data_IF_546716466598
#
_entry.id   IF_546716466598
#
_cell.length_a   1.000
_cell.length_b   1.000
_cell.length_c   1.000
_cell.angle_alpha   90.00
_cell.angle_beta   90.00
_cell.angle_gamma   90.00
#
_symmetry.space_group_name_H-M   'P 1'
#
loop_
_entity.id
_entity.type
_entity.pdbx_description
1 polymer ?
#
# COMPACT_ATOMS: atom_id res chain seq x y z
N UNK A 1 -8.78 -7.69 21.70
CA UNK A 1 -8.91 -6.29 20.59
C UNK A 1 -7.14 -7.52 19.83
N UNK A 2 -6.79 -7.48 18.57
CA UNK A 2 -5.78 -7.20 18.01
C UNK A 2 -5.25 -5.84 17.69
N UNK A 3 -4.34 -5.74 18.47
CA UNK A 3 -3.07 -4.26 17.82
C UNK A 3 -2.31 -4.59 16.64
N UNK A 4 -2.27 -4.49 15.66
CA UNK A 4 -1.03 -4.22 14.83
C UNK A 4 -0.12 -2.85 14.93
N UNK A 5 1.29 -3.01 15.30
CA UNK A 5 2.07 -1.80 15.19
C UNK A 5 3.16 -2.12 14.49
N UNK A 6 3.26 -1.05 13.14
CA UNK A 6 4.62 -0.84 12.08
C UNK A 6 5.30 -0.17 13.35
N UNK A 7 6.55 -0.40 12.76
CA UNK A 7 7.79 0.40 13.30
C UNK A 7 8.05 1.41 12.67
N UNK A 8 8.70 2.40 13.24
CA UNK A 8 8.95 4.12 12.38
C UNK A 8 10.30 4.27 12.22
N UNK A 9 10.70 4.99 11.40
CA UNK A 9 11.84 5.38 10.66
C UNK A 9 12.73 5.66 10.84
N UNK A 10 14.00 5.91 10.69
CA UNK A 10 15.23 6.99 10.15
C UNK A 10 15.34 7.14 8.74
N UNK A 11 14.79 7.83 8.07
CA UNK A 11 15.50 8.20 6.55
C UNK A 11 17.24 8.58 6.31
N UNK A 12 17.99 7.16 5.98
CA UNK A 12 19.19 7.75 5.55
C UNK A 12 19.50 7.74 3.73
N UNK A 13 19.71 8.52 3.19
CA UNK A 13 20.08 8.76 1.98
C UNK A 13 21.22 7.88 1.08
N UNK A 14 20.98 6.45 1.32
CA UNK A 14 22.00 5.26 0.92
C UNK A 14 22.17 4.24 0.56
N UNK A 15 21.38 3.68 -0.34
CA UNK A 15 21.16 2.08 -0.72
C UNK A 15 20.36 2.32 -1.68
N UNK A 16 20.19 1.30 -2.59
CA UNK A 16 19.18 0.74 -3.61
C UNK A 16 18.37 -0.38 -3.14
N UNK A 17 16.55 -0.38 -2.83
CA UNK A 17 16.39 -1.32 -2.21
C UNK A 17 15.22 -2.47 -3.21
N UNK A 18 14.99 -3.68 -2.86
CA UNK A 18 13.84 -5.16 -3.16
C UNK A 18 12.62 -4.76 -3.67
N UNK A 19 12.00 -5.80 -4.12
CA UNK A 19 10.37 -5.87 -4.15
C UNK A 19 9.83 -7.18 -3.71
N UNK A 20 8.94 -6.78 -3.18
CA UNK A 20 8.37 -7.72 -1.85
C UNK A 20 6.93 -7.27 -1.35
N UNK A 21 6.12 -8.06 -0.84
CA UNK A 21 4.97 -7.43 -0.15
C UNK A 21 4.79 -8.30 1.10
N UNK A 22 5.31 -7.44 2.03
CA UNK A 22 4.89 -8.13 3.43
C UNK A 22 3.08 -7.67 4.07
N UNK A 23 2.50 -8.09 4.85
CA UNK A 23 1.15 -7.97 5.19
C UNK A 23 1.14 -8.59 6.61
N UNK A 24 0.31 -7.44 7.79
CA UNK A 24 0.49 -8.26 8.92
C UNK A 24 -0.96 -9.07 8.97
N UNK A 25 -0.02 -9.97 10.40
CA UNK A 25 -1.59 -10.49 11.10
C UNK A 25 -1.98 -11.75 9.99
N UNK A 26 -1.03 -12.57 9.31
CA UNK A 26 -1.08 -13.81 8.49
C UNK A 26 -0.19 -14.44 8.99
N UNK A 27 -0.63 -15.89 8.78
CA UNK A 27 0.18 -16.87 8.67
C UNK A 27 0.10 -18.02 7.52
N UNK A 28 1.29 -17.97 6.91
CA UNK A 28 1.42 -18.28 5.53
C UNK A 28 0.73 -17.22 4.58
N UNK A 29 0.00 -18.23 3.91
CA UNK A 29 -0.85 -16.80 3.13
C UNK A 29 -2.36 -16.66 3.34
N UNK A 30 -2.70 -17.05 4.57
CA UNK A 30 -3.88 -17.64 5.51
C UNK A 30 -3.74 -16.09 6.64
N UNK A 31 -5.12 -15.22 6.72
CA UNK A 31 -5.51 -14.10 7.64
C UNK A 31 -4.82 -12.88 6.58
N UNK A 32 -4.17 -12.31 7.78
CA UNK A 32 -4.16 -10.80 7.47
C UNK A 32 -5.12 -9.64 7.66
N UNK A 33 -4.92 -8.58 8.22
CA UNK A 33 -5.48 -7.16 8.24
C UNK A 33 -5.45 -6.86 6.87
N UNK A 34 -7.09 -6.52 7.48
CA UNK A 34 -7.40 -5.41 6.13
C UNK A 34 -8.76 -4.61 6.16
N UNK A 35 -9.23 -3.74 5.70
CA UNK A 35 -10.33 -3.13 5.43
C UNK A 35 -11.35 -4.12 4.90
N UNK A 36 -12.91 -4.21 5.69
CA UNK A 36 -13.97 -4.74 5.32
C UNK A 36 -14.56 -4.66 3.87
N UNK A 37 -15.14 -5.32 3.25
CA UNK A 37 -15.80 -4.22 1.87
C UNK A 37 -17.14 -4.25 2.29
N UNK A 38 -17.51 -5.00 3.25
CA UNK A 38 -19.22 -4.90 3.42
C UNK A 38 -19.08 -3.84 4.79
N UNK A 39 -19.97 -3.07 4.97
CA UNK A 39 -20.31 -2.10 5.69
C UNK A 39 -20.14 -2.95 7.15
N UNK A 40 -19.59 -2.17 7.71
CA UNK A 40 -19.10 -2.54 9.38
C UNK A 40 -19.01 -1.46 10.28
N UNK A 41 -19.46 -1.27 11.56
CA UNK A 41 -19.37 -0.59 11.96
C UNK A 41 -18.75 -0.39 13.20
N UNK A 42 -18.24 0.43 13.69
CA UNK A 42 -17.20 0.29 15.58
C UNK A 42 -17.90 1.28 16.02
N UNK A 43 -18.61 1.26 17.27
CA UNK A 43 -18.85 2.08 18.40
C UNK A 43 -19.86 3.37 17.72
N UNK A 44 -20.36 2.70 16.58
CA UNK A 44 -21.48 3.89 15.61
C UNK A 44 -20.72 4.29 14.79
N UNK A 45 -19.36 4.34 14.50
CA UNK A 45 -19.00 4.78 12.69
C UNK A 45 -18.81 3.74 12.17
N UNK A 46 -19.13 4.28 10.74
CA UNK A 46 -18.86 2.96 9.76
C UNK A 46 -17.48 3.10 9.92
N UNK A 47 -16.71 1.59 9.52
CA UNK A 47 -15.45 1.17 9.23
C UNK A 47 -15.44 0.47 8.55
N UNK A 48 -15.55 0.69 7.02
CA UNK A 48 -15.27 -0.46 6.25
C UNK A 48 -14.99 0.29 4.64
N UNK A 49 -14.91 -0.36 3.68
CA UNK A 49 -14.80 0.34 2.37
C UNK A 49 -15.76 0.92 1.89
N UNK A 50 -17.11 1.08 2.59
CA UNK A 50 -18.36 1.11 1.92
C UNK A 50 -18.34 2.65 1.95
N UNK A 51 -18.10 3.48 0.59
CA UNK A 51 -18.06 4.62 0.23
C UNK A 51 -16.45 5.21 0.49
N UNK A 52 -15.32 4.67 0.69
CA UNK A 52 -14.09 4.48 0.69
C UNK A 52 -14.03 5.04 2.31
N UNK A 53 -12.29 4.96 1.70
CA UNK A 53 -11.51 4.88 3.58
C UNK A 53 -11.47 6.67 3.55
N UNK A 54 -12.20 7.03 4.89
CA UNK A 54 -12.25 8.72 5.10
C UNK A 54 -10.79 8.80 5.73
N UNK A 55 -10.30 9.99 5.58
CA UNK A 55 -9.07 10.37 6.18
C UNK A 55 -9.41 11.98 6.88
N UNK A 56 -8.88 12.13 7.76
CA UNK A 56 -8.97 13.47 8.54
C UNK A 56 -7.43 13.51 9.27
N UNK A 57 -7.24 14.67 9.15
CA UNK A 57 -5.90 15.74 9.43
C UNK A 57 -6.05 16.26 10.45
N UNK A 58 -4.68 16.36 11.21
CA UNK A 58 -4.76 17.29 12.23
C UNK A 58 -4.86 19.01 11.77
N UNK A 59 -5.14 19.73 12.45
CA UNK A 59 -5.90 21.28 11.97
C UNK A 59 -6.63 20.65 10.93
N UNK A 60 -7.28 20.60 10.53
CA UNK A 60 -9.19 19.99 10.45
C UNK A 60 -8.60 20.86 8.78
N UNK A 61 -7.68 21.22 8.38
CA UNK A 61 -7.31 21.37 6.92
C UNK A 61 -6.06 21.13 6.15
N UNK A 62 -5.69 21.17 4.72
CA UNK A 62 -4.95 20.79 4.28
C UNK A 62 -3.41 22.14 4.63
N UNK A 63 -4.08 23.16 5.07
CA UNK A 63 -3.29 24.22 5.58
C UNK A 63 -2.70 24.08 6.90
N UNK A 64 -3.84 23.77 8.24
CA UNK A 64 -3.73 23.74 9.11
C UNK A 64 -2.37 22.75 9.37
N UNK A 65 -2.70 21.15 8.29
CA UNK A 65 -1.37 19.81 8.34
C UNK A 65 -0.41 20.60 8.21
N UNK A 66 -0.13 21.07 6.70
CA UNK A 66 1.03 21.82 6.57
C UNK A 66 2.04 23.02 7.69
N UNK A 67 0.77 23.50 8.22
CA UNK A 67 1.42 24.38 9.17
C UNK A 67 2.50 24.03 10.50
N UNK A 68 2.01 23.02 10.08
CA UNK A 68 3.02 21.82 11.43
C UNK A 68 4.19 21.01 11.32
N UNK A 69 4.38 21.44 9.44
CA UNK A 69 5.96 21.14 9.27
C UNK A 69 6.87 22.09 8.90
N UNK A 70 8.12 21.82 8.61
CA UNK A 70 8.59 22.47 8.31
C UNK A 70 9.01 22.16 6.88
N UNK A 71 9.37 23.13 5.59
CA UNK A 71 9.45 22.27 4.41
C UNK A 71 11.29 23.08 3.75
N UNK A 72 12.07 22.31 2.75
CA UNK A 72 12.58 23.08 2.20
C UNK A 72 12.23 23.53 0.98
N UNK A 73 12.75 24.09 0.18
CA UNK A 73 12.42 24.71 -1.20
C UNK A 73 11.26 25.88 -1.29
N UNK A 74 10.84 26.26 -0.41
CA UNK A 74 9.55 27.61 -0.51
C UNK A 74 8.30 26.52 -0.95
N UNK A 75 8.03 25.47 -0.91
CA UNK A 75 6.36 24.74 -0.91
C UNK A 75 5.49 25.46 -0.09
N UNK A 76 4.84 25.62 -0.58
CA UNK A 76 3.26 26.19 -0.54
C UNK A 76 2.08 25.50 -0.24
N UNK A 77 1.23 25.59 0.73
CA UNK A 77 -0.09 24.89 1.29
C UNK A 77 -0.87 23.98 0.05
N UNK A 78 -0.94 24.24 -1.56
CA UNK A 78 -1.22 23.88 -2.78
C UNK A 78 -0.06 22.85 -2.98
N UNK A 79 1.39 23.08 -2.89
CA UNK A 79 1.96 21.75 -3.28
C UNK A 79 1.66 20.53 -1.93
N UNK A 80 2.04 21.00 -0.73
CA UNK A 80 1.80 20.04 0.28
C UNK A 80 0.13 19.60 -0.12
N UNK A 81 -1.21 20.35 -0.24
CA UNK A 81 -2.11 19.29 -0.62
C UNK A 81 -1.91 18.44 -1.48
N UNK A 82 -1.43 18.63 -2.91
CA UNK A 82 -1.00 18.10 -3.81
C UNK A 82 -0.25 16.46 -3.43
N UNK A 83 0.89 16.89 -2.77
CA UNK A 83 1.37 15.29 -1.91
C UNK A 83 0.94 14.41 -1.15
N UNK A 84 -0.29 15.06 -0.41
CA UNK A 84 -1.06 14.34 0.30
C UNK A 84 -1.82 13.65 -0.34
N UNK A 85 -2.75 14.33 -1.55
CA UNK A 85 -3.62 13.48 -2.27
C UNK A 85 -2.76 12.67 -2.97
N UNK A 86 -1.93 12.54 -3.66
CA UNK A 86 -0.96 12.22 -4.71
C UNK A 86 -0.27 10.81 -3.86
N UNK A 87 -0.46 11.02 -2.77
CA UNK A 87 0.13 9.79 -1.95
C UNK A 87 -0.81 8.66 -1.03
N UNK A 88 -2.55 9.13 -1.18
CA UNK A 88 -3.75 8.48 -1.09
C UNK A 88 -4.04 7.86 -2.58
N UNK A 89 -3.76 8.72 -3.49
CA UNK A 89 -4.13 8.16 -5.08
C UNK A 89 -2.96 7.16 -5.31
N UNK A 90 -1.93 6.84 -5.34
CA UNK A 90 -0.95 5.97 -5.36
C UNK A 90 -1.08 4.41 -4.89
N UNK A 91 -2.06 4.40 -4.37
CA UNK A 91 -2.60 3.13 -3.46
C UNK A 91 -4.31 2.66 -4.75
N UNK A 92 -4.50 3.67 -5.38
CA UNK A 92 -5.59 3.34 -6.03
C UNK A 92 -5.72 3.30 -7.71
N UNK A 93 -4.53 3.45 -8.20
CA UNK A 93 -4.03 3.57 -9.79
C UNK A 93 -3.48 2.45 -10.08
N UNK A 94 -4.43 2.49 -11.31
CA UNK A 94 -4.58 0.52 -11.76
C UNK A 94 -2.81 0.40 -12.02
N UNK A 95 -3.01 -0.90 -12.36
CA UNK A 95 -1.13 -1.29 -12.22
C UNK A 95 -0.86 -1.38 -14.02
N UNK A 96 0.03 -1.17 -13.93
CA UNK A 96 0.22 -0.76 -15.66
C UNK A 96 0.57 -1.75 -16.23
N UNK A 97 1.26 -2.39 -15.66
CA UNK A 97 1.72 -3.96 -16.12
C UNK A 97 0.28 -5.40 -16.11
N UNK A 98 -0.22 -5.10 -15.20
CA UNK A 98 -1.34 -6.07 -15.17
C UNK A 98 -2.42 -5.72 -15.97
N UNK A 99 -3.20 -4.53 -15.51
CA UNK A 99 -4.26 -3.59 -15.66
C UNK A 99 -5.41 -4.16 -14.31
N UNK A 100 -4.59 -4.96 -13.74
CA UNK A 100 -5.74 -4.89 -12.69
C UNK A 100 -5.85 -3.71 -11.76
N UNK A 101 -7.31 -3.37 -11.45
CA UNK A 101 -7.26 -2.03 -10.70
C UNK A 101 -7.63 -2.72 -9.38
N UNK A 102 -8.23 -1.72 -8.38
CA UNK A 102 -8.71 -1.85 -7.10
C UNK A 102 -10.00 -1.20 -6.72
N UNK A 103 -10.78 -1.69 -5.60
CA UNK A 103 -12.12 -1.04 -5.19
C UNK A 103 -11.72 0.10 -4.11
N UNK A 104 -10.21 0.58 -3.56
CA UNK A 104 -9.88 1.10 -2.90
C UNK A 104 -10.06 2.71 -3.29
N UNK A 105 -10.63 3.43 -2.25
CA UNK A 105 -11.03 4.70 -2.89
C UNK A 105 -10.82 5.62 -1.33
N UNK A 106 -10.45 6.95 -1.10
CA UNK A 106 -9.81 8.08 0.04
C UNK A 106 -10.82 9.04 -0.73
N UNK A 107 -11.40 9.78 0.45
CA UNK A 107 -11.93 10.79 0.82
C UNK A 107 -11.49 11.52 2.00
N UNK A 108 -11.40 13.11 1.37
CA UNK A 108 -11.39 13.35 2.77
C UNK A 108 -12.49 14.14 3.57
N UNK A 109 -12.72 13.80 4.64
CA UNK A 109 -13.57 14.19 5.93
C UNK A 109 -12.75 14.73 6.99
N UNK A 110 -12.85 16.80 6.24
CA UNK A 110 -12.07 17.62 7.49
C UNK A 110 -13.31 17.92 8.42
N UNK A 111 -14.40 17.55 8.58
CA UNK A 111 -15.18 17.83 9.40
C UNK A 111 -15.25 16.83 10.70
N UNK A 112 -15.25 15.69 10.57
CA UNK A 112 -14.24 14.58 11.50
C UNK A 112 -13.26 15.18 11.90
N UNK A 113 -13.25 15.29 12.94
CA UNK A 113 -11.79 16.18 13.70
C UNK A 113 -10.99 15.24 14.04
N UNK A 114 -9.45 15.04 13.63
CA UNK A 114 -8.92 13.87 13.82
C UNK A 114 -8.41 13.92 15.18
N UNK A 115 -8.57 12.62 15.84
CA UNK A 115 -8.85 11.84 17.33
C UNK A 115 -6.93 11.52 17.32
N UNK A 116 -6.20 11.69 17.98
CA UNK A 116 -4.86 11.05 18.07
C UNK A 116 -4.95 10.10 19.24
N UNK A 117 -3.60 10.49 19.55
CA UNK A 117 -3.62 9.09 21.01
C UNK A 117 -3.02 9.64 22.09
N UNK A 118 -4.26 10.70 22.26
CA UNK A 118 -4.10 11.06 23.21
C UNK A 118 -2.76 12.25 23.94
N UNK A 119 -2.48 12.77 25.49
CA UNK A 119 -1.11 13.89 25.58
C UNK A 119 -0.03 13.04 25.65
N UNK A 120 0.55 11.56 25.31
CA UNK A 120 1.67 10.94 25.23
C UNK A 120 1.95 10.22 24.02
N UNK A 121 0.95 10.19 22.78
CA UNK A 121 1.17 8.87 21.87
C UNK A 121 1.55 8.17 22.45
N UNK A 122 1.43 7.13 23.95
CA UNK A 122 1.63 5.87 24.33
C UNK A 122 -0.01 5.48 25.00
N UNK A 123 -0.75 6.75 23.86
CA UNK A 123 -2.36 5.81 24.39
C UNK A 123 -2.39 5.06 23.17
N UNK A 124 -3.38 3.63 23.14
CA UNK A 124 -3.85 2.97 22.36
C UNK A 124 -4.57 4.17 21.29
N UNK A 125 -5.01 3.78 19.82
CA UNK A 125 -5.99 4.15 18.75
C UNK A 125 -6.88 4.61 18.76
N UNK A 126 -7.32 6.04 19.24
CA UNK A 126 -8.97 6.30 19.21
C UNK A 126 -9.61 6.38 17.83
N UNK A 127 -10.72 4.79 17.81
CA UNK A 127 -11.38 4.68 16.90
C UNK A 127 -12.37 5.54 16.82
N UNK A 128 -12.91 6.89 17.22
CA UNK A 128 -13.41 8.03 17.01
C UNK A 128 -13.22 9.18 16.13
N UNK A 129 -11.77 9.43 15.34
CA UNK A 129 -12.10 10.13 14.24
C UNK A 129 -12.43 9.44 12.87
N UNK A 130 -11.57 9.92 11.72
CA UNK A 130 -12.08 9.49 10.95
C UNK A 130 -11.28 7.89 10.67
N UNK A 131 -11.44 7.01 9.49
CA UNK A 131 -10.79 6.01 9.12
C UNK A 131 -9.32 5.88 9.41
N UNK A 132 -8.51 7.04 8.83
CA UNK A 132 -7.44 7.51 8.68
C UNK A 132 -6.87 8.57 9.44
N UNK A 133 -6.39 8.89 10.34
CA UNK A 133 -6.13 10.64 10.96
C UNK A 133 -4.68 10.75 11.11
N UNK A 134 -4.47 11.68 10.03
CA UNK A 134 -2.88 11.89 9.90
C UNK A 134 -2.43 13.17 10.90
N UNK A 135 -1.38 13.04 11.78
CA UNK A 135 -0.64 13.86 12.43
C UNK A 135 1.11 14.15 12.04
N UNK A 136 0.87 15.09 13.10
CA UNK A 136 2.32 15.95 12.88
C UNK A 136 2.97 15.53 14.43
N UNK A 137 3.73 15.22 14.37
CA UNK A 137 4.70 14.85 15.89
C UNK A 137 5.88 15.06 16.37
N UNK A 138 6.68 15.27 17.41
CA UNK A 138 7.54 15.97 18.10
C UNK A 138 8.09 14.88 18.69
N UNK A 139 7.16 14.04 19.14
CA UNK A 139 7.98 12.95 20.08
C UNK A 139 7.23 11.24 20.18
N UNK A 140 7.45 10.86 18.92
CA UNK A 140 7.05 9.36 18.43
C UNK A 140 7.71 8.45 19.32
N UNK A 141 6.94 7.31 19.28
CA UNK A 141 7.39 5.76 19.58
C UNK A 141 8.77 6.03 19.14
N UNK A 142 8.68 5.78 17.89
CA UNK A 142 10.16 5.61 17.27
C UNK A 142 10.94 7.01 16.92
N UNK A 143 10.72 7.82 17.80
CA UNK A 143 11.79 8.98 17.40
C UNK A 143 11.33 9.82 18.95
N UNK A 144 12.57 10.21 19.78
CA UNK A 144 12.46 11.35 20.78
C UNK A 144 12.31 12.63 20.23
N UNK A 145 11.74 13.87 21.08
CA UNK A 145 11.98 15.14 21.39
C UNK A 145 13.56 15.88 20.68
N UNK A 146 13.37 16.12 19.73
CA UNK A 146 14.69 17.01 19.08
C UNK A 146 14.98 16.04 17.76
N UNK A 147 14.55 15.18 17.77
CA UNK A 147 14.90 14.39 16.28
C UNK A 147 14.22 14.72 14.94
N UNK A 148 15.71 15.20 14.06
CA UNK A 148 15.35 16.05 13.05
C UNK A 148 15.64 14.73 11.60
N UNK A 149 15.52 13.55 11.81
CA UNK A 149 14.62 12.50 10.80
C UNK A 149 13.42 12.41 10.13
N UNK A 150 13.62 12.73 9.14
CA UNK A 150 12.07 12.53 8.77
C UNK A 150 11.34 10.89 8.55
N UNK A 151 10.90 10.66 9.37
CA UNK A 151 10.28 9.71 9.97
C UNK A 151 9.05 9.00 10.04
N UNK A 152 7.99 8.72 9.88
CA UNK A 152 6.62 7.85 10.17
C UNK A 152 6.36 7.14 11.09
N UNK A 153 5.00 6.63 11.45
CA UNK A 153 4.75 5.75 12.30
C UNK A 153 3.20 5.21 11.68
N UNK A 154 2.90 4.30 11.66
CA UNK A 154 1.77 3.91 10.91
C UNK A 154 1.17 3.43 12.44
N UNK A 155 0.12 3.33 13.20
CA UNK A 155 -0.84 2.18 13.92
C UNK A 155 -2.38 2.14 13.50
N UNK A 156 -2.84 1.25 13.60
CA UNK A 156 -4.23 0.42 13.57
C UNK A 156 -4.73 -0.51 14.54
N UNK A 157 -6.07 -0.19 14.65
CA UNK A 157 -6.47 -0.91 15.40
C UNK A 157 -7.66 -2.61 14.12
N UNK A 158 -7.72 -4.09 14.87
CA UNK A 158 -8.29 -4.70 14.47
C UNK A 158 -9.42 -5.00 15.13
N UNK A 159 -10.77 -4.94 14.83
CA UNK A 159 -11.53 -6.20 15.51
C UNK A 159 -11.01 -7.40 14.67
N UNK A 160 -11.55 -8.32 15.60
CA UNK A 160 -11.88 -9.77 15.02
C UNK A 160 -13.15 -10.33 13.84
N UNK A 161 -13.10 -11.43 14.06
CA UNK A 161 -14.06 -11.85 12.98
C UNK A 161 -13.81 -11.80 11.54
N UNK A 162 -14.32 -12.65 10.50
CA UNK A 162 -14.67 -12.48 9.07
C UNK A 162 -14.37 -11.58 8.33
N UNK A 163 -14.12 -11.52 7.62
CA UNK A 163 -14.33 -9.79 6.67
C UNK A 163 -14.98 -10.61 5.42
N UNK A 164 -15.52 -9.70 4.25
CA UNK A 164 -16.04 -9.65 3.04
C UNK A 164 -14.90 -9.12 2.25
N UNK A 165 -14.04 -9.41 1.09
CA UNK A 165 -13.50 -9.42 0.30
C UNK A 165 -13.72 -8.55 -0.41
N UNK A 166 -12.94 -7.25 -1.34
CA UNK A 166 -13.32 -6.78 -2.70
C UNK A 166 -14.06 -7.18 -3.48
N UNK A 167 -13.53 -8.79 -4.08
CA UNK A 167 -14.21 -9.51 -4.82
C UNK A 167 -15.53 -10.17 -4.70
N UNK A 168 -16.03 -9.92 -3.73
CA UNK A 168 -17.50 -10.05 -3.28
C UNK A 168 -17.31 -11.61 -1.74
N UNK A 169 -16.75 -12.58 -1.63
CA UNK A 169 -16.33 -13.38 -0.85
C UNK A 169 -16.72 -13.16 0.77
N UNK A 170 -18.00 -13.14 0.69
CA UNK A 170 -17.44 -13.08 2.47
C UNK A 170 -17.69 -14.53 3.08
N UNK A 171 -17.10 -14.14 4.63
CA UNK A 171 -16.91 -14.65 5.65
C UNK A 171 -15.39 -15.08 5.12
N UNK A 172 -14.42 -14.25 4.70
CA UNK A 172 -13.17 -15.07 4.70
C UNK A 172 -12.38 -14.66 6.17
N UNK A 173 -11.62 -15.49 6.41
CA UNK A 173 -10.92 -14.89 7.64
C UNK A 173 -9.33 -14.55 7.93
N UNK A 174 -10.07 -13.24 8.16
CA UNK A 174 -9.07 -12.31 8.19
C UNK A 174 -9.23 -11.33 9.67
N UNK A 175 -8.66 -10.35 10.11
CA UNK A 175 -8.86 -9.36 10.98
C UNK A 175 -9.17 -8.31 10.16
N UNK A 176 -10.62 -7.30 10.63
CA UNK A 176 -10.85 -5.80 9.84
C UNK A 176 -10.42 -4.92 10.77
N UNK A 177 -9.55 -3.94 9.66
CA UNK A 177 -9.11 -2.53 10.26
C UNK A 177 -10.18 -2.03 10.93
N UNK A 178 -10.60 -1.24 11.91
CA UNK A 178 -11.35 -0.41 12.52
C UNK A 178 -11.07 1.01 12.80
N UNK A 179 -10.04 1.57 12.09
CA UNK A 179 -9.27 2.99 12.46
C UNK A 179 -7.30 2.52 12.43
N UNK A 180 -7.27 3.47 11.85
CA UNK A 180 -5.77 3.80 11.85
C UNK A 180 -5.15 5.38 11.64
N UNK A 181 -4.05 5.57 12.83
CA UNK A 181 -3.22 6.82 12.69
C UNK A 181 -2.42 6.75 11.95
N UNK A 182 -1.38 7.45 11.24
CA UNK A 182 -0.65 8.01 10.63
C UNK A 182 -0.09 9.51 11.46
N UNK A 183 1.42 9.22 11.69
CA UNK A 183 1.74 9.73 12.71
C UNK A 183 3.09 10.08 11.84
N UNK A 184 3.79 11.38 11.26
CA UNK A 184 5.04 12.30 10.63
C UNK A 184 5.68 12.95 11.78
N UNK A 185 7.61 12.60 11.88
CA UNK A 185 7.82 13.54 12.50
C UNK A 185 8.33 15.13 11.91
N UNK A 186 7.30 16.11 13.19
CA UNK A 186 7.85 17.57 12.58
C UNK A 186 8.82 18.23 12.64
N UNK A 187 9.77 17.13 13.75
CA UNK A 187 11.26 18.19 13.86
C UNK A 187 12.13 17.98 12.86
N UNK A 188 11.51 17.13 11.66
CA UNK A 188 12.73 16.91 10.37
C UNK A 188 12.00 18.63 9.80
N UNK A 189 13.14 18.50 8.59
CA UNK A 189 12.47 19.34 7.37
C UNK A 189 12.98 18.80 6.03
N UNK A 190 10.89 18.67 5.73
CA UNK A 190 10.81 17.97 4.83
C UNK A 190 11.29 18.36 2.86
N UNK A 191 11.70 17.49 2.41
CA UNK A 191 11.94 17.95 0.91
C UNK A 191 10.19 17.47 0.50
N UNK A 192 9.42 17.91 -0.51
CA UNK A 192 8.10 17.65 -0.85
C UNK A 192 8.22 16.24 -1.45
N UNK A 193 8.83 15.66 -2.25
CA UNK A 193 9.34 14.29 -2.96
C UNK A 193 9.26 12.98 -1.65
N UNK A 194 10.24 13.74 -0.32
CA UNK A 194 10.36 12.68 0.43
C UNK A 194 8.84 12.91 1.43
N UNK A 195 7.92 13.72 1.54
CA UNK A 195 7.15 13.64 2.44
C UNK A 195 5.87 13.11 1.69
N UNK A 196 5.46 13.02 0.34
CA UNK A 196 4.80 12.18 -1.04
C UNK A 196 5.29 11.06 -0.54
N UNK A 197 6.45 10.37 -0.49
CA UNK A 197 6.57 9.12 -0.46
C UNK A 197 6.77 8.58 1.30
N UNK A 198 7.02 9.03 2.04
CA UNK A 198 7.18 8.68 3.53
C UNK A 198 5.10 8.29 3.66
N UNK A 199 4.20 9.57 3.53
CA UNK A 199 3.03 9.65 3.87
C UNK A 199 2.69 8.40 2.68
N UNK A 200 3.21 7.87 1.50
CA UNK A 200 2.63 6.70 0.69
C UNK A 200 2.92 5.54 1.53
N UNK A 201 4.24 5.59 1.74
CA UNK A 201 4.85 3.85 2.83
C UNK A 201 3.42 4.12 3.70
N UNK A 202 3.14 4.86 4.61
CA UNK A 202 2.65 5.05 5.56
C UNK A 202 1.10 4.78 5.59
N UNK A 203 0.34 5.22 4.62
CA UNK A 203 -0.73 4.51 4.23
C UNK A 203 -1.00 3.42 3.64
N UNK A 204 0.23 2.66 3.22
CA UNK A 204 0.29 1.22 2.74
C UNK A 204 0.30 0.40 4.51
N UNK A 205 0.57 0.66 5.37
CA UNK A 205 0.26 -0.06 6.76
C UNK A 205 -1.17 0.17 7.24
N UNK A 206 -1.70 1.57 6.99
CA UNK A 206 -3.48 1.47 6.88
C UNK A 206 -3.80 0.91 6.33
N UNK A 207 -3.37 0.34 5.29
CA UNK A 207 -4.29 -0.49 4.53
C UNK A 207 -3.78 -1.91 4.73
N UNK A 208 -2.94 -2.23 5.63
CA UNK A 208 -2.06 -3.73 6.34
C UNK A 208 -1.18 -4.56 6.06
N UNK A 209 -0.40 -3.88 4.80
CA UNK A 209 0.49 -3.92 4.47
C UNK A 209 1.97 -3.84 5.42
N UNK A 210 2.45 -4.87 5.70
CA UNK A 210 3.99 -4.78 6.47
C UNK A 210 4.99 -4.28 5.89
N UNK A 211 5.91 -4.18 6.50
CA UNK A 211 7.56 -3.61 6.07
C UNK A 211 8.15 -5.24 5.54
N UNK A 212 8.87 -5.39 4.74
CA UNK A 212 9.41 -6.02 3.77
C UNK A 212 10.37 -6.64 4.69
N UNK A 213 10.83 -5.94 5.05
CA UNK A 213 12.61 -6.10 5.64
C UNK A 213 12.73 -5.80 7.66
N UNK A 214 11.82 -5.56 7.99
CA UNK A 214 11.93 -5.96 9.16
C UNK A 214 11.96 -6.57 10.28
N UNK A 215 12.88 -7.37 10.75
CA UNK A 215 13.34 -8.53 11.97
C UNK A 215 11.78 -8.30 13.07
N UNK A 216 11.66 -6.77 13.47
CA UNK A 216 10.63 -6.58 14.64
C UNK A 216 9.16 -7.03 14.39
N UNK A 217 8.96 -8.10 14.61
CA UNK A 217 7.19 -8.26 14.24
C UNK A 217 6.86 -8.95 12.90
N UNK A 218 6.78 -10.05 13.09
CA UNK A 218 5.83 -11.37 12.22
C UNK A 218 7.33 -11.55 10.69
N UNK A 219 8.29 -11.68 11.71
CA UNK A 219 9.71 -12.46 11.34
C UNK A 219 10.04 -11.69 9.83
N UNK A 220 9.69 -10.32 9.10
CA UNK A 220 10.11 -10.05 8.29
C UNK A 220 9.73 -11.23 6.84
N UNK A 221 8.09 -11.46 6.93
CA UNK A 221 7.71 -12.24 5.41
C UNK A 221 6.93 -11.54 4.87
N UNK A 222 7.36 -11.93 3.71
CA UNK A 222 6.62 -11.23 2.79
C UNK A 222 6.13 -12.23 1.89
N UNK A 223 5.59 -12.04 0.47
CA UNK A 223 4.45 -12.93 -0.23
C UNK A 223 5.19 -12.44 -1.54
N UNK A 224 5.34 -13.22 -1.97
CA UNK A 224 5.75 -13.43 -3.66
C UNK A 224 5.67 -15.18 -4.32
N UNK A 225 6.02 -14.98 -5.70
CA UNK A 225 6.02 -15.92 -6.71
C UNK A 225 7.46 -17.50 -6.53
N UNK A 226 8.45 -16.01 -6.30
CA UNK A 226 9.34 -17.25 -7.12
C UNK A 226 10.94 -16.48 -6.01
N UNK A 227 10.54 -15.81 -4.75
CA UNK A 227 11.75 -14.93 -4.35
C UNK A 227 12.67 -16.23 -3.91
N UNK A 228 14.05 -16.16 -4.59
CA UNK A 228 15.18 -16.71 -4.00
C UNK A 228 16.09 -16.29 -3.64
N UNK A 229 16.46 -16.34 -1.92
CA UNK A 229 17.37 -15.68 -1.10
C UNK A 229 18.81 -15.82 -1.36
N UNK A 230 19.17 -16.77 -1.82
CA UNK A 230 20.44 -17.85 -1.80
C UNK A 230 21.77 -16.73 -3.02
N UNK A 231 21.42 -15.91 -3.34
CA UNK A 231 22.55 -15.03 -3.64
C UNK A 231 21.63 -13.51 -4.47
N UNK A 232 22.87 -12.47 -4.00
CA UNK A 232 22.60 -11.31 -4.54
C UNK A 232 21.95 -11.31 -5.84
N UNK A 233 22.31 -11.62 -6.77
CA UNK A 233 21.96 -11.44 -8.42
C UNK A 233 20.89 -12.53 -8.46
N UNK A 234 20.55 -13.09 -7.81
CA UNK A 234 19.51 -14.80 -8.26
C UNK A 234 18.29 -13.84 -7.58
N UNK A 235 18.16 -13.32 -6.16
CA UNK A 235 17.40 -12.32 -5.61
C UNK A 235 17.18 -11.29 -6.29
N UNK A 236 18.00 -10.33 -6.88
CA UNK A 236 17.06 -9.27 -7.36
C UNK A 236 17.00 -9.18 -8.53
N UNK A 237 18.02 -9.87 -9.64
CA UNK A 237 17.33 -9.76 -11.31
C UNK A 237 16.05 -10.74 -11.79
N UNK A 238 16.33 -12.21 -10.93
CA UNK A 238 15.19 -13.30 -11.27
C UNK A 238 13.80 -13.30 -11.04
N UNK A 239 13.89 -12.35 -9.42
CA UNK A 239 12.29 -12.66 -8.19
C UNK A 239 11.63 -11.99 -7.97
N UNK A 240 12.58 -10.72 -8.15
CA UNK A 240 12.05 -9.27 -7.12
C UNK A 240 12.11 -8.30 -8.69
N UNK A 241 11.44 -8.97 -9.96
CA UNK A 241 10.88 -7.48 -10.94
C UNK A 241 9.79 -8.15 -12.10
N UNK A 242 9.13 -9.08 -11.71
CA UNK A 242 7.95 -9.70 -12.04
C UNK A 242 6.76 -9.07 -11.40
N UNK A 243 5.28 -8.92 -12.16
CA UNK A 243 4.43 -8.86 -11.02
C UNK A 243 3.59 -10.13 -10.79
N UNK A 244 3.39 -10.68 -9.42
CA UNK A 244 2.62 -11.73 -9.60
C UNK A 244 1.15 -11.71 -8.84
N UNK A 245 0.92 -10.28 -9.30
CA UNK A 245 -0.65 -9.83 -9.09
C UNK A 245 -1.59 -10.96 -9.23
N UNK A 246 -1.74 -11.53 -10.62
CA UNK A 246 -2.64 -12.33 -11.28
C UNK A 246 -2.49 -13.54 -11.03
N UNK A 247 -1.67 -13.99 -10.02
CA UNK A 247 -1.29 -15.41 -9.46
C UNK A 247 -2.38 -15.25 -8.18
N UNK A 248 -2.77 -14.66 -7.56
CA UNK A 248 -3.52 -14.27 -6.59
C UNK A 248 -5.11 -14.66 -6.64
N UNK A 249 -5.68 -15.75 -5.79
CA UNK A 249 -7.09 -16.23 -5.80
C UNK A 249 -7.96 -15.19 -5.46
N UNK A 250 -8.49 -14.52 -5.85
CA UNK A 250 -9.58 -13.14 -6.14
C UNK A 250 -10.80 -13.53 -5.18
N UNK A 251 -10.96 -14.97 -5.07
CA UNK A 251 -11.77 -15.20 -4.01
C UNK A 251 -11.46 -16.07 -2.69
N UNK A 252 -10.33 -16.69 -2.68
CA UNK A 252 -9.19 -17.09 -1.54
C UNK A 252 -7.83 -17.06 -1.67
N UNK A 253 -7.33 -15.28 -1.08
CA UNK A 253 -6.16 -15.36 -1.53
C UNK A 253 -5.43 -16.22 -0.90
N UNK A 254 -5.53 -16.97 0.36
CA UNK A 254 -4.90 -18.15 0.69
C UNK A 254 -4.51 -19.60 0.18
N UNK A 255 -5.67 -19.29 -1.10
CA UNK A 255 -5.66 -20.46 -2.23
C UNK A 255 -4.56 -20.17 -3.11
N UNK A 256 -3.94 -19.18 -3.23
CA UNK A 256 -3.12 -18.46 -4.70
C UNK A 256 -2.19 -19.88 -4.76
N UNK A 257 -2.36 -20.28 -6.09
CA UNK A 257 -1.37 -21.11 -6.45
C UNK A 257 -0.08 -20.34 -6.91
N UNK A 258 0.88 -21.08 -6.92
CA UNK A 258 2.37 -20.42 -7.15
C UNK A 258 2.80 -19.34 -6.27
N UNK A 259 2.12 -19.10 -5.08
CA UNK A 259 2.64 -17.54 -4.27
C UNK A 259 2.72 -18.79 -2.93
N UNK A 260 3.92 -17.71 -2.29
CA UNK A 260 4.50 -18.41 -0.82
C UNK A 260 4.66 -17.53 0.01
N UNK A 261 4.95 -17.63 1.16
CA UNK A 261 5.62 -16.98 2.29
C UNK A 261 6.97 -16.96 2.64
N UNK A 262 7.66 -15.90 2.23
CA UNK A 262 9.01 -15.98 2.08
C UNK A 262 9.57 -15.32 3.75
N UNK A 263 10.72 -15.60 4.64
CA UNK A 263 11.04 -14.88 5.16
C UNK A 263 12.20 -14.14 4.64
N UNK A 264 12.81 -12.99 5.19
CA UNK A 264 14.07 -12.39 4.55
C UNK A 264 14.22 -11.55 5.65
N UNK A 265 15.69 -11.84 6.09
CA UNK A 265 16.51 -11.32 7.34
C UNK A 265 17.02 -9.52 6.75
N UNK A 266 16.85 -9.10 7.36
CA UNK A 266 17.47 -7.22 7.36
C UNK A 266 18.95 -7.29 7.07
N UNK A 267 18.95 -6.56 5.58
CA UNK A 267 20.37 -6.61 5.12
C UNK A 267 20.51 -8.19 4.12
N UNK A 268 19.19 -8.83 3.86
CA UNK A 268 19.23 -9.67 2.98
C UNK A 268 19.44 -9.13 1.48
N UNK A 269 20.72 -8.92 1.01
CA UNK A 269 21.84 -8.28 -0.32
C UNK A 269 20.39 -8.82 -1.38
N UNK A 270 19.94 -9.83 -1.90
CA UNK A 270 18.71 -9.71 -2.51
C UNK A 270 17.33 -8.18 -2.50
N UNK A 271 17.47 -7.91 -1.14
CA UNK A 271 16.64 -7.00 -0.57
C UNK A 271 16.94 -5.27 -0.99
N UNK A 272 18.32 -5.33 -1.15
CA UNK A 272 19.49 -3.96 -1.12
C UNK A 272 19.85 -3.83 -2.75
N UNK A 273 19.38 -4.48 -3.81
CA UNK A 273 19.90 -4.63 -5.35
C UNK A 273 19.58 -3.63 -6.28
N UNK A 274 20.36 -3.61 -7.37
CA UNK A 274 19.81 -2.39 -8.04
C UNK A 274 19.08 -2.54 -9.23
N UNK A 275 18.35 -1.68 -9.02
CA UNK A 275 17.23 -1.63 -10.14
C UNK A 275 15.66 -2.52 -9.38
N UNK A 276 16.06 -2.51 -8.31
CA UNK A 276 14.68 -3.18 -7.33
C UNK A 276 14.06 -1.70 -6.41
N UNK A 277 12.80 -1.92 -5.77
CA UNK A 277 12.53 -0.71 -5.65
C UNK A 277 10.85 -0.95 -4.84
N UNK A 278 10.96 -1.25 -3.79
CA UNK A 278 9.74 -1.00 -2.82
C UNK A 278 9.32 -0.48 -1.84
N UNK A 279 7.99 0.27 -1.97
CA UNK A 279 7.69 1.57 -1.31
C UNK A 279 7.39 0.87 0.32
N UNK A 280 7.59 -0.13 0.67
CA UNK A 280 7.04 -0.42 2.06
C UNK A 280 8.20 -1.29 2.61
N UNK A 281 9.81 -0.63 2.26
CA UNK A 281 10.70 -0.82 2.99
C UNK A 281 11.28 -0.27 4.33
N UNK A 282 11.25 -0.97 5.01
CA UNK A 282 12.04 -0.28 6.45
C UNK A 282 13.20 0.75 6.76
N UNK A 283 14.29 0.83 5.86
CA UNK A 283 15.64 1.25 5.69
C UNK A 283 15.87 2.01 4.73
N UNK A 284 14.37 2.65 4.02
CA UNK A 284 14.67 3.51 3.41
C UNK A 284 13.24 4.14 1.94
N UNK A 285 13.31 4.65 1.62
CA UNK A 285 12.11 5.22 0.73
C UNK A 285 11.92 4.47 -0.42
N UNK A 286 12.63 3.62 -1.02
CA UNK A 286 12.88 2.77 -2.58
C UNK A 286 13.30 3.78 -3.21
N UNK A 287 14.59 4.89 -3.49
CA UNK A 287 15.02 5.62 -4.11
C UNK A 287 14.43 6.47 -5.01
N UNK A 288 12.61 6.33 -5.07
CA UNK A 288 11.76 6.76 -5.76
C UNK A 288 11.89 8.42 -5.76
N UNK A 289 12.57 9.09 -5.35
CA UNK A 289 12.64 10.47 -5.18
C UNK A 289 11.48 11.52 -6.64
N UNK A 290 10.92 11.70 -6.46
CA UNK A 290 10.12 12.58 -7.98
C UNK A 290 9.43 11.67 -8.70
N UNK A 291 9.13 10.56 -8.35
CA UNK A 291 8.30 8.88 -8.98
C UNK A 291 6.73 10.04 -8.42
N UNK A 292 5.86 10.19 -9.07
CA UNK A 292 4.23 10.33 -8.80
C UNK A 292 3.22 9.08 -8.14
N UNK A 293 4.27 8.24 -8.87
CA UNK A 293 3.55 6.56 -8.57
C UNK A 293 4.60 5.81 -8.43
N UNK A 294 4.83 5.84 -6.67
CA UNK A 294 5.49 5.02 -6.26
C UNK A 294 5.76 3.43 -6.03
N UNK A 295 4.29 3.22 -6.71
CA UNK A 295 4.44 1.86 -6.48
C UNK A 295 5.13 1.03 -7.29
N UNK A 296 5.95 0.00 -7.07
CA UNK A 296 6.62 -0.71 -8.51
C UNK A 296 5.47 -1.90 -8.18
N UNK A 297 5.52 -3.10 -9.12
CA UNK A 297 4.96 -4.39 -9.48
C UNK A 297 4.68 -4.98 -8.26
N UNK A 298 5.37 -5.38 -7.38
CA UNK A 298 5.55 -6.20 -6.35
C UNK A 298 4.25 -5.54 -5.15
N UNK A 299 4.48 -3.39 -5.57
CA UNK A 299 3.38 -3.41 -4.43
C UNK A 299 1.98 -3.50 -4.95
N UNK A 300 1.86 -3.55 -6.40
CA UNK A 300 0.69 -3.78 -7.49
C UNK A 300 0.21 -5.45 -6.84
N UNK A 301 0.74 -6.37 -6.76
CA UNK A 301 0.87 -7.47 -6.62
C UNK A 301 0.33 -7.64 -4.49
N UNK A 302 1.12 -7.41 -4.09
CA UNK A 302 0.79 -6.30 -2.53
C UNK A 302 -0.27 -6.43 -2.26
N UNK A 303 -0.88 -5.53 -3.20
CA UNK A 303 -2.23 -4.89 -3.24
C UNK A 303 -3.62 -6.02 -3.58
N UNK A 304 -3.48 -6.80 -4.60
CA UNK A 304 -4.07 -7.50 -4.81
C UNK A 304 -4.66 -8.95 -3.69
N UNK A 305 -3.82 -8.62 -2.76
CA UNK A 305 -4.00 -9.86 -2.05
C UNK A 305 -4.50 -9.25 -0.60
N UNK A 306 -4.85 -8.24 0.19
CA UNK A 306 -6.34 -7.66 0.51
C UNK A 306 -7.11 -7.50 -0.08
N UNK A 307 -6.94 -7.08 -0.89
CA UNK A 307 -7.58 -5.96 -2.28
C UNK A 307 -7.73 -6.46 -3.46
N UNK A 308 -8.48 -7.93 -3.51
CA UNK A 308 -8.75 -8.33 -4.56
C UNK A 308 -9.66 -8.03 -5.79
N UNK A 309 -9.44 -8.07 -6.78
CA UNK A 309 -10.07 -7.58 -7.77
C UNK A 309 -10.91 -8.93 -8.58
N UNK A 310 -12.20 -8.74 -9.08
CA UNK A 310 -12.55 -9.91 -10.07
C UNK A 310 -12.70 -8.99 -11.35
N UNK A 311 -12.58 -8.26 -11.73
CA UNK A 311 -12.13 -7.41 -12.74
C UNK A 311 -10.90 -7.44 -13.09
N UNK A 312 -10.79 -8.74 -13.76
CA UNK A 312 -9.42 -9.09 -14.94
C UNK A 312 -9.98 -7.63 -15.58
N UNK A 313 -9.76 -6.60 -15.88
CA UNK A 313 -9.78 -5.75 -17.46
C UNK A 313 -8.81 -6.93 -18.31
N UNK A 314 -9.80 -7.78 -19.00
CA UNK A 314 -8.92 -8.92 -20.25
C UNK A 314 -8.20 -7.50 -20.90
N UNK A 315 -6.92 -7.13 -20.64
CA UNK A 315 -6.46 -6.49 -21.61
C UNK A 315 -6.24 -7.41 -23.03
N UNK A 316 -7.33 -7.10 -23.92
CA UNK A 316 -6.58 -8.19 -25.24
C UNK A 316 -5.92 -8.62 -25.35
N UNK A 317 -4.75 -9.60 -25.20
CA UNK A 317 -3.40 -9.79 -25.37
C UNK A 317 -3.55 -9.48 -26.98
N UNK A 318 -2.52 -8.93 -27.52
CA UNK A 318 -1.84 -8.10 -28.50
C UNK A 318 -2.33 -9.44 -29.77
N UNK A 319 -2.36 -10.81 -29.79
CA UNK A 319 -2.64 -12.08 -30.28
C UNK A 319 -4.15 -11.89 -30.54
N UNK A 320 -4.93 -11.83 -29.99
CA UNK A 320 -6.63 -11.43 -29.81
C UNK A 320 -6.97 -10.60 -31.18
N UNK A 321 -6.07 -8.98 -30.93
CA UNK A 321 -6.87 -8.43 -32.10
C UNK A 321 -6.43 -8.99 -33.16
N UNK A 322 -4.84 -9.20 -33.27
CA UNK A 322 -4.30 -9.96 -34.67
C UNK A 322 -5.61 -11.44 -35.20
N UNK A 323 -6.02 -11.95 -34.06
CA UNK A 323 -6.98 -13.08 -34.56
C UNK A 323 -8.28 -12.34 -35.37
N UNK A 324 -8.43 -11.33 -34.48
CA UNK A 324 -9.85 -10.81 -35.11
C UNK A 324 -9.64 -9.51 -36.98
N UNK A 325 -7.94 -9.33 -36.44
CA UNK A 325 -7.90 -8.71 -38.31
C UNK A 325 -7.82 -9.57 -39.05
N UNK A 326 -7.51 -10.80 -38.92
CA UNK A 326 -6.92 -11.91 -39.90
C UNK A 326 -8.48 -12.83 -40.32
N UNK A 327 -9.53 -12.64 -39.35
CA UNK A 327 -10.99 -13.18 -39.42
C UNK A 327 -11.63 -12.27 -40.22
N UNK A 328 -11.85 -10.57 -39.73
CA UNK A 328 -11.92 -9.60 -41.10
C UNK A 328 -11.33 -10.21 -42.54
N UNK A 329 -10.11 -9.99 -42.22
CA UNK A 329 -9.25 -10.13 -43.79
C UNK A 329 -10.14 -10.86 -44.22
N UNK A 330 -10.00 -12.71 -43.86
CA UNK A 330 -10.56 -13.74 -44.68
C UNK A 330 -12.14 -13.68 -45.09
N UNK A 331 -13.20 -12.91 -43.72
CA UNK A 331 -14.49 -12.66 -44.58
C UNK A 331 -14.36 -11.92 -46.07
N UNK A 332 -13.68 -10.75 -45.76
CA UNK A 332 -13.89 -9.63 -47.00
C UNK A 332 -13.42 -10.38 -47.80
N UNK A 333 -11.88 -10.70 -48.28
CA UNK A 333 -11.92 -12.06 -49.31
C UNK A 333 -12.85 -12.85 -49.89
N UNK A 334 -13.75 -13.68 -48.89
CA UNK A 334 -14.60 -14.29 -49.17
C UNK A 334 -15.61 -14.03 -50.23
N UNK A 335 -16.26 -12.52 -49.43
CA UNK A 335 -16.96 -11.58 -49.93
C UNK A 335 -16.76 -11.15 -51.50
N UNK A 336 -15.73 -10.93 -52.11
CA UNK A 336 -15.08 -10.25 -53.28
C UNK A 336 -14.82 -11.37 -54.09
N UNK A 337 -14.51 -12.54 -53.66
CA UNK A 337 -14.34 -13.82 -54.69
C UNK A 337 -16.26 -14.21 -55.36
N UNK A 338 -17.13 -14.20 -54.20
CA UNK A 338 -18.44 -14.47 -54.61
C UNK A 338 -19.12 -13.23 -54.83
N UNK A 339 -18.78 -11.88 -55.43
CA UNK A 339 -18.94 -10.38 -56.48
C UNK A 339 -18.14 -10.69 -57.52
N UNK A 340 -17.76 -11.93 -57.74
CA UNK A 340 -16.66 -11.85 -59.46
C UNK A 340 -17.03 -12.95 -59.97
N UNK A 341 -17.98 -13.83 -59.58
CA UNK A 341 -18.65 -14.96 -60.24
C UNK A 341 -19.79 -14.72 -60.54
#
# INVERSE_FOLDING_TARGET
MLSGFALGFVCWSGGTSANAAGVFGNTGLSGCFRWDAAPRTNAGNERSLGGGIRYSMQGGSYAGLFSQFTFSGGVTVTDSQLAVEEAFNAWTVTDPATGLTTALSFTPDFATTAVGLGDNMNGGLNTNGAEIDLFAYNDGFFWNLGNTGQQGETRFQAAGGPVTLTSGTTGYNAGAIIGSDIILNRGATYDLSVFRLLLSHEIGHSLGFADVDITSGLNGTFIDDNYDGTSNATAAAATLNNSWALLVNPLNPAASVGLSSYTVLNGQPGTKSNGVNILMESQGLGGQFGDLTPLSNHDYGGRQFPYPSLNVAVVPEAGTLALLADGAGLLGAVIARRRRA
#
